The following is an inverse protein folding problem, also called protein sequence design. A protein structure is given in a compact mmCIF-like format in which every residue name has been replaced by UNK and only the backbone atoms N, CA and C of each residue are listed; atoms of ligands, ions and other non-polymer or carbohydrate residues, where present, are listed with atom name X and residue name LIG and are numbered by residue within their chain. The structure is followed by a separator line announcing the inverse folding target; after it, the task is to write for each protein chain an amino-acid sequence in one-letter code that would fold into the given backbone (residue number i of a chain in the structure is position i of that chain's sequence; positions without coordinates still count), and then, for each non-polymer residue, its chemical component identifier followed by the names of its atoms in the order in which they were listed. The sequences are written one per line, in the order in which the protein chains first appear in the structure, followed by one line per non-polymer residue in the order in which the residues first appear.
data_IF_704892602898
#
_entry.id   IF_704892602898
#
_cell.length_a   1.000
_cell.length_b   1.000
_cell.length_c   1.000
_cell.angle_alpha   90.00
_cell.angle_beta   90.00
_cell.angle_gamma   90.00
#
_symmetry.space_group_name_H-M   'P 1'
#
loop_
_entity.id
_entity.type
_entity.pdbx_description
1 polymer ?
#
# COMPACT_ATOMS: atom_id res chain seq x y z
N UNK A 1 -5.40 -8.96 -15.41
CA UNK A 1 -6.05 -7.67 -14.35
C UNK A 1 -5.28 -8.24 -13.19
N UNK A 2 -4.32 -9.74 -12.90
CA UNK A 2 -4.15 -9.56 -11.69
C UNK A 2 -2.27 -8.66 -11.69
N UNK A 3 -1.44 -8.89 -13.26
CA UNK A 3 -0.40 -8.26 -12.93
C UNK A 3 -0.21 -6.55 -12.61
N UNK A 4 -1.52 -5.88 -13.53
CA UNK A 4 -1.79 -4.66 -12.39
C UNK A 4 -1.82 -4.40 -10.67
N UNK A 5 -2.92 -5.10 -10.44
CA UNK A 5 -3.00 -5.34 -8.85
C UNK A 5 -1.61 -5.62 -8.55
N UNK A 6 -0.80 -6.76 -8.99
CA UNK A 6 0.42 -6.89 -8.04
C UNK A 6 1.31 -5.53 -8.20
N UNK A 7 1.16 -5.04 -9.19
CA UNK A 7 2.21 -3.56 -9.46
C UNK A 7 1.82 -2.08 -8.14
N UNK A 8 0.16 -2.32 -8.58
CA UNK A 8 -0.43 -1.34 -7.38
C UNK A 8 0.16 -1.52 -6.49
N UNK A 9 -0.04 -2.60 -5.72
CA UNK A 9 -0.07 -3.04 -4.48
C UNK A 9 1.53 -3.32 -3.75
N UNK A 10 2.45 -3.61 -4.65
CA UNK A 10 3.89 -2.92 -4.81
C UNK A 10 3.77 -1.38 -4.24
N UNK A 11 3.24 -0.51 -4.49
CA UNK A 11 3.44 1.18 -4.09
C UNK A 11 4.24 1.59 -4.82
N UNK A 12 5.00 2.63 -4.42
CA UNK A 12 5.90 3.77 -5.15
C UNK A 12 7.41 3.21 -5.05
N UNK A 13 8.13 3.48 -5.83
CA UNK A 13 9.66 3.06 -6.44
C UNK A 13 10.44 2.95 -4.79
N UNK A 14 11.22 1.63 -5.26
CA UNK A 14 11.58 1.24 -4.03
C UNK A 14 12.84 1.69 -3.49
N UNK A 15 13.37 2.67 -3.46
CA UNK A 15 14.03 4.04 -2.77
C UNK A 15 13.45 4.52 -1.86
N UNK A 16 11.92 4.91 -2.03
CA UNK A 16 11.44 4.98 -1.02
C UNK A 16 11.25 4.26 -0.15
N UNK A 17 11.07 2.88 -0.28
CA UNK A 17 11.05 1.69 0.93
C UNK A 17 12.01 1.98 1.38
N UNK A 18 13.36 1.64 0.71
CA UNK A 18 14.86 1.60 1.71
C UNK A 18 14.80 2.71 2.36
N UNK A 19 14.81 4.30 1.82
CA UNK A 19 14.90 5.23 2.95
C UNK A 19 13.78 5.44 3.77
N UNK A 20 12.70 4.68 3.85
CA UNK A 20 11.72 4.56 4.87
C UNK A 20 11.99 3.36 5.88
N UNK A 21 12.92 2.87 5.77
CA UNK A 21 13.40 1.38 6.55
C UNK A 21 14.23 2.03 7.12
N UNK A 22 15.42 2.76 6.39
CA UNK A 22 16.80 3.40 6.99
C UNK A 22 15.87 4.33 8.23
N UNK A 23 15.06 5.12 8.11
CA UNK A 23 14.15 5.79 8.91
C UNK A 23 13.57 5.50 10.22
N UNK A 24 13.59 4.08 10.44
CA UNK A 24 12.62 3.31 11.29
C UNK A 24 11.62 3.36 10.84
N UNK A 25 10.90 3.43 9.45
CA UNK A 25 9.20 3.53 8.88
C UNK A 25 8.94 2.37 8.59
N UNK A 26 7.74 1.67 8.60
CA UNK A 26 7.31 0.87 8.09
C UNK A 26 6.39 1.58 6.75
N UNK A 27 6.47 0.56 5.80
CA UNK A 27 5.85 0.56 4.52
C UNK A 27 4.40 0.89 5.27
N UNK A 28 3.56 1.44 4.05
CA UNK A 28 2.06 2.05 4.90
C UNK A 28 1.25 1.20 5.26
N UNK A 29 1.55 -0.83 4.32
CA UNK A 29 0.50 -1.67 4.49
C UNK A 29 1.01 -2.80 5.11
N UNK A 30 2.32 -2.74 5.30
CA UNK A 30 2.96 -2.78 6.96
C UNK A 30 2.09 -2.76 8.09
N UNK A 31 2.75 -0.74 8.28
CA UNK A 31 1.30 -0.97 9.24
C UNK A 31 -0.11 -1.07 9.71
N UNK A 32 -0.71 -1.55 8.77
CA UNK A 32 -2.01 -1.87 8.20
C UNK A 32 -1.98 -3.20 8.96
N UNK A 33 -1.35 -3.86 8.49
CA UNK A 33 -0.96 -4.95 8.65
C UNK A 33 -0.60 -5.65 10.13
N UNK A 34 0.13 -4.92 10.86
CA UNK A 34 0.14 -4.78 12.36
C UNK A 34 -0.85 -4.30 13.22
N UNK A 35 -1.84 -3.27 12.60
CA UNK A 35 -2.99 -2.55 13.47
C UNK A 35 -3.96 -3.80 13.62
N UNK A 36 -4.27 -4.18 12.50
CA UNK A 36 -5.48 -4.81 12.21
C UNK A 36 -5.39 -6.59 12.39
N UNK A 37 -6.49 -7.29 12.97
CA UNK A 37 -6.83 -8.85 12.68
C UNK A 37 -6.21 -9.41 11.33
N UNK A 38 -5.30 -10.16 11.75
CA UNK A 38 -5.10 -11.04 10.15
C UNK A 38 -6.21 -11.29 9.55
N UNK A 39 -6.23 -10.78 8.08
CA UNK A 39 -7.18 -11.77 6.91
C UNK A 39 -8.10 -10.78 7.44
N UNK A 40 -8.52 -9.67 8.18
CA UNK A 40 -9.97 -8.72 8.15
C UNK A 40 -9.75 -7.80 7.50
N UNK A 41 -8.35 -7.39 6.64
CA UNK A 41 -8.15 -6.12 5.98
C UNK A 41 -8.91 -6.16 4.61
N UNK A 42 -9.88 -5.05 4.46
CA UNK A 42 -10.11 -5.33 2.90
C UNK A 42 -9.82 -3.83 2.50
N UNK A 43 -8.89 -3.77 1.35
CA UNK A 43 -8.49 -2.34 0.55
C UNK A 43 -9.87 -2.02 -0.73
N UNK A 44 -9.49 -0.20 -0.35
CA UNK A 44 -10.88 0.08 -1.06
C UNK A 44 -9.77 1.02 -1.86
N UNK A 45 -9.86 1.36 -3.17
CA UNK A 45 -9.19 2.74 -3.70
C UNK A 45 -8.06 1.95 -4.63
N UNK A 46 -7.38 0.85 -4.98
CA UNK A 46 -6.60 0.28 -5.18
C UNK A 46 -5.84 1.13 -6.24
N UNK A 47 -6.89 1.57 -7.56
CA UNK A 47 -7.11 1.99 -8.75
C UNK A 47 -7.05 3.10 -8.64
N UNK A 48 -7.20 3.91 -7.67
CA UNK A 48 -7.23 5.48 -7.64
C UNK A 48 -5.84 6.07 -8.31
N UNK A 49 -6.12 6.85 -9.38
CA UNK A 49 -5.50 7.41 -9.78
C UNK A 49 -4.35 7.00 -10.99
N UNK A 50 -4.78 4.82 -10.88
CA UNK A 50 -3.26 4.54 -11.58
C UNK A 50 -3.18 4.40 -12.97
N UNK A 51 -3.55 5.56 -14.15
CA UNK A 51 -2.88 5.92 -15.24
C UNK A 51 -1.69 7.13 -14.96
N UNK A 52 -1.90 7.61 -13.80
CA UNK A 52 -0.42 8.15 -13.48
C UNK A 52 0.25 7.17 -12.70
N UNK A 53 2.04 7.33 -13.92
CA UNK A 53 2.87 5.75 -13.65
C UNK A 53 3.33 5.78 -12.26
N UNK A 54 3.40 7.24 -11.36
CA UNK A 54 4.28 7.34 -10.16
C UNK A 54 3.17 7.31 -8.94
N UNK A 55 1.78 7.42 -9.40
CA UNK A 55 0.89 7.60 -8.02
C UNK A 55 -0.15 6.35 -7.83
N UNK A 56 0.67 5.12 -7.52
CA UNK A 56 -0.42 3.89 -6.95
C UNK A 56 -1.26 3.96 -6.06
N UNK A 57 -2.74 3.96 -6.17
CA UNK A 57 -3.84 4.07 -5.13
C UNK A 57 -3.86 5.29 -4.79
N UNK A 58 -3.32 6.71 -5.73
CA UNK A 58 -2.95 7.98 -5.69
C UNK A 58 -2.28 8.34 -4.24
N UNK A 59 -1.13 7.33 -3.64
CA UNK A 59 -0.15 7.63 -2.50
C UNK A 59 -1.03 7.40 -0.81
N UNK A 60 -2.49 6.79 -1.29
CA UNK A 60 -3.33 6.80 0.05
C UNK A 60 -3.63 5.18 0.39
N UNK A 61 -3.74 4.67 1.05
CA UNK A 61 -3.94 3.08 1.24
C UNK A 61 -5.67 3.48 2.49
N UNK A 62 -6.84 2.92 1.45
CA UNK A 62 -8.00 2.99 2.29
C UNK A 62 -8.73 1.55 2.38
N UNK A 63 -9.26 1.55 3.86
CA UNK A 63 -9.77 0.22 3.70
C UNK A 63 -10.81 0.08 4.86
N UNK A 64 -11.34 -1.37 5.51
CA UNK A 64 -11.91 -1.55 6.65
C UNK A 64 -11.19 -2.65 7.54
N UNK A 65 -11.19 -3.06 8.44
CA UNK A 65 -10.41 -4.42 9.06
C UNK A 65 -10.95 -4.10 10.52
N UNK A 66 -10.70 -5.41 11.35
CA UNK A 66 -10.98 -5.51 12.98
C UNK A 66 -9.98 -4.82 13.54
N UNK A 67 -9.88 -4.30 15.09
CA UNK A 67 -8.83 -4.25 16.17
C UNK A 67 -9.29 -5.01 17.04
#
# INVERSE_FOLDING_TARGET
MQQRIAALRRGGPEKYHARNREQGKLFARERLERLLDPGTFVEDGLFANCLAEDLPADGVITGIGRV
#
